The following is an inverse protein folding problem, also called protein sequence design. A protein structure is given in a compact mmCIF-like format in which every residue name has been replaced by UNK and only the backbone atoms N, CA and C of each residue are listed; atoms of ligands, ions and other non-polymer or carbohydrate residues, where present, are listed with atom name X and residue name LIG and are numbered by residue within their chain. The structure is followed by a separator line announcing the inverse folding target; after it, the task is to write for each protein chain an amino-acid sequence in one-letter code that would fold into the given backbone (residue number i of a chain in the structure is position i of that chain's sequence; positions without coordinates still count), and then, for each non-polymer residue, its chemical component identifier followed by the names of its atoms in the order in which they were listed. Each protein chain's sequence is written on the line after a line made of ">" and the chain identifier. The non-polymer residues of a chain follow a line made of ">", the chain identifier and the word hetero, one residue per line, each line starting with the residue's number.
data_IF_477201633864
#
_entry.id   IF_477201633864
#
_cell.length_a   1.000
_cell.length_b   1.000
_cell.length_c   1.000
_cell.angle_alpha   90.00
_cell.angle_beta   90.00
_cell.angle_gamma   90.00
#
_symmetry.space_group_name_H-M   'P 1'
#
loop_
_entity.id
_entity.type
_entity.pdbx_description
1 polymer ?
#
# COMPACT_ATOMS: atom_id res chain seq x y z
N UNK A 1 -3.79 -1.96 -18.71
CA UNK A 1 -4.74 -1.89 -17.32
C UNK A 1 -5.20 -3.94 -16.94
N UNK A 2 -4.56 -4.91 -17.00
CA UNK A 2 -5.37 -5.68 -16.75
C UNK A 2 -6.10 -5.48 -15.15
N UNK A 3 -7.46 -5.93 -15.24
CA UNK A 3 -8.13 -5.64 -14.01
C UNK A 3 -7.47 -6.16 -12.65
N UNK A 4 -6.36 -6.71 -12.92
CA UNK A 4 -5.68 -8.02 -11.22
C UNK A 4 -5.71 -6.75 -10.77
N UNK A 5 -5.79 -6.94 -9.32
CA UNK A 5 -5.67 -6.32 -8.17
C UNK A 5 -3.62 -6.27 -8.28
N UNK A 6 -2.92 -7.23 -8.19
CA UNK A 6 -1.84 -7.38 -8.30
C UNK A 6 -0.91 -6.71 -9.82
N UNK A 7 -1.84 -6.06 -10.65
CA UNK A 7 -1.28 -5.31 -11.55
C UNK A 7 -0.98 -3.69 -11.04
N UNK A 8 -1.94 -3.29 -10.17
CA UNK A 8 -2.37 -2.02 -9.68
C UNK A 8 -1.17 -2.01 -8.63
N UNK A 9 -0.83 -2.42 -7.90
CA UNK A 9 0.40 -2.74 -6.81
C UNK A 9 1.63 -2.69 -7.48
N UNK A 10 1.80 -3.31 -8.49
CA UNK A 10 3.46 -3.07 -9.50
C UNK A 10 3.38 -1.94 -10.41
N UNK A 11 1.93 -1.31 -10.96
CA UNK A 11 2.30 0.08 -11.33
C UNK A 11 2.03 0.86 -10.27
N UNK A 12 2.26 0.77 -9.25
CA UNK A 12 2.00 2.43 -7.78
C UNK A 12 3.22 1.82 -7.06
N UNK A 13 4.71 0.73 -7.21
CA UNK A 13 5.26 0.60 -6.52
C UNK A 13 6.48 1.01 -7.14
N UNK A 14 7.23 1.95 -5.57
CA UNK A 14 7.79 3.23 -5.62
C UNK A 14 7.02 4.31 -5.92
N UNK A 15 6.12 4.41 -6.02
CA UNK A 15 4.95 5.77 -5.87
C UNK A 15 4.54 6.06 -4.46
N UNK A 16 3.98 7.16 -4.05
CA UNK A 16 3.11 7.30 -2.85
C UNK A 16 2.14 7.16 -3.07
N UNK A 17 1.48 6.71 -2.19
CA UNK A 17 -0.29 5.91 -2.05
C UNK A 17 -0.85 6.31 -0.75
N UNK A 18 -1.88 6.55 -0.84
CA UNK A 18 -2.94 6.31 0.00
C UNK A 18 -3.52 4.77 0.22
N UNK A 19 -3.26 5.20 1.52
CA UNK A 19 -3.70 3.21 2.42
C UNK A 19 -5.28 3.35 2.75
N UNK A 20 -6.40 2.54 3.15
CA UNK A 20 -7.27 2.53 3.71
C UNK A 20 -7.55 1.45 4.48
N UNK A 21 -7.68 1.15 5.82
CA UNK A 21 -7.71 0.06 6.80
C UNK A 21 -9.69 0.06 6.74
N UNK A 22 -9.38 -1.41 7.55
CA UNK A 22 -11.00 -2.01 7.59
C UNK A 22 -11.67 -0.63 9.08
N UNK A 23 -10.62 -0.85 9.77
CA UNK A 23 -10.95 0.53 10.93
C UNK A 23 -11.32 1.67 11.10
N UNK A 24 -11.03 2.36 9.15
CA UNK A 24 -11.44 3.50 8.81
C UNK A 24 -10.06 4.04 9.34
N UNK A 25 -8.60 3.85 9.56
CA UNK A 25 -7.48 4.39 9.83
C UNK A 25 -6.98 4.65 7.97
N UNK A 26 -6.76 5.92 7.69
CA UNK A 26 -5.39 5.86 6.27
C UNK A 26 -4.35 6.01 6.44
N UNK A 27 -3.39 5.21 6.14
CA UNK A 27 -1.79 5.67 6.44
C UNK A 27 -1.71 5.85 4.36
N UNK A 28 -0.42 6.96 4.85
CA UNK A 28 0.32 7.95 3.31
C UNK A 28 1.60 7.46 3.50
N UNK A 29 2.34 6.97 2.43
CA UNK A 29 3.77 6.70 2.45
C UNK A 29 3.73 5.90 0.92
N UNK A 30 5.31 6.33 0.54
CA UNK A 30 6.03 5.52 -0.83
C UNK A 30 5.32 3.95 -0.71
N UNK A 31 5.13 3.33 -1.31
CA UNK A 31 4.99 1.80 -1.58
C UNK A 31 6.28 0.91 -2.01
N UNK A 32 6.99 0.67 -1.03
CA UNK A 32 8.41 -0.26 -1.80
C UNK A 32 8.12 -1.64 -1.60
N UNK A 33 7.00 -2.10 -1.21
CA UNK A 33 7.41 -3.54 -1.50
C UNK A 33 5.83 -4.56 -1.71
N UNK A 34 5.19 -5.59 -1.73
CA UNK A 34 4.13 -6.13 -2.00
C UNK A 34 4.51 -7.33 -2.20
N UNK A 35 3.08 -8.00 -1.84
CA UNK A 35 3.08 -9.44 -2.11
C UNK A 35 1.52 -10.32 -2.25
N UNK A 36 1.55 -11.28 -2.36
CA UNK A 36 0.54 -11.92 -3.08
C UNK A 36 -1.08 -12.17 -2.19
N UNK A 37 -0.77 -11.82 -0.79
CA UNK A 37 -1.61 -11.63 -0.03
C UNK A 37 -1.85 -10.35 0.22
N UNK A 38 -1.58 -8.86 -0.63
CA UNK A 38 -1.21 -7.65 -0.45
C UNK A 38 -1.24 -7.24 1.00
N UNK A 39 -0.28 -8.23 1.58
CA UNK A 39 0.87 -7.20 2.23
C UNK A 39 1.42 -6.26 1.67
N UNK A 40 1.34 -5.11 2.44
CA UNK A 40 1.95 -3.64 1.60
C UNK A 40 3.80 -3.06 2.65
N UNK A 41 4.50 -2.89 2.39
CA UNK A 41 5.39 -2.06 2.68
C UNK A 41 5.57 -0.87 2.12
N UNK A 42 5.09 -0.01 3.27
CA UNK A 42 5.47 1.57 3.19
C UNK A 42 6.35 2.23 3.61
N UNK A 43 7.16 3.37 2.70
CA UNK A 43 8.05 4.31 3.16
C UNK A 43 7.51 5.63 4.14
N UNK A 44 7.41 5.88 5.08
CA UNK A 44 6.35 7.44 5.34
C UNK A 44 7.99 8.55 4.70
N UNK A 45 7.29 9.32 3.96
CA UNK A 45 8.36 10.49 3.53
C UNK A 45 8.68 11.65 4.32
N UNK A 46 8.00 11.50 5.63
CA UNK A 46 8.47 12.41 6.87
C UNK A 46 9.27 11.93 7.73
N UNK A 47 8.85 10.66 8.37
CA UNK A 47 10.04 10.05 9.26
C UNK A 47 10.56 8.58 8.81
N UNK A 48 11.84 8.57 9.03
CA UNK A 48 12.24 7.40 8.53
C UNK A 48 11.93 5.78 9.14
N UNK A 49 10.67 5.70 9.20
CA UNK A 49 10.07 4.93 9.72
C UNK A 49 9.40 3.66 8.61
N UNK A 50 9.46 2.24 8.51
CA UNK A 50 9.01 1.33 7.44
C UNK A 50 7.53 1.17 8.12
N UNK A 51 6.51 0.55 7.50
CA UNK A 51 5.50 0.63 7.96
C UNK A 51 5.08 -0.58 7.16
N UNK A 52 4.75 -1.89 8.05
CA UNK A 52 4.22 -3.40 7.23
C UNK A 52 2.58 -2.94 7.76
N UNK A 53 1.78 -3.43 6.31
CA UNK A 53 0.39 -3.33 6.41
C UNK A 53 0.04 -4.76 6.00
N UNK A 54 -0.85 -5.24 6.88
CA UNK A 54 -1.27 -6.45 6.19
C UNK A 54 -2.55 -6.43 5.66
N UNK A 55 -2.56 -7.18 4.72
CA UNK A 55 -3.42 -7.71 3.18
C UNK A 55 -5.06 -7.31 3.39
N UNK A 56 -5.08 -8.74 4.77
CA UNK A 56 -6.08 -8.77 5.28
C UNK A 56 -6.90 -7.42 5.79
N UNK A 57 -6.34 -6.38 6.28
CA UNK A 57 -6.68 -4.95 6.77
C UNK A 57 -7.60 -4.58 5.36
N UNK A 58 -6.86 -4.48 4.63
CA UNK A 58 -6.45 -3.34 3.68
C UNK A 58 -7.92 -3.30 2.70
N UNK A 59 -8.64 -2.11 2.68
CA UNK A 59 -10.50 -1.59 2.01
C UNK A 59 -9.42 -1.21 0.62
N UNK A 60 -8.74 0.00 0.34
CA UNK A 60 -8.27 0.26 -0.62
C UNK A 60 -6.74 0.96 -0.59
N UNK A 61 -6.41 1.37 -2.04
CA UNK A 61 -5.26 1.88 -2.07
C UNK A 61 -5.07 2.96 -3.41
N UNK A 62 -4.92 4.03 -3.16
CA UNK A 62 -5.21 4.75 -4.37
C UNK A 62 -3.74 5.91 -4.56
N UNK A 63 -3.13 5.15 -5.79
CA UNK A 63 -1.54 6.43 -5.93
C UNK A 63 -2.49 8.01 -6.06
#
# INVERSE_FOLDING_TARGET
>A
MSGRPLDVLEASLDEEVTVRLKGGEEFEGVLTGYDQHMNLVLEDTDEEDTTIIRGDNLVSISP
#
